data_IF_366304284481
#
_entry.id   IF_366304284481
#
_cell.length_a   1.000
_cell.length_b   1.000
_cell.length_c   1.000
_cell.angle_alpha   90.00
_cell.angle_beta   90.00
_cell.angle_gamma   90.00
#
_symmetry.space_group_name_H-M   'P 1'
#
loop_
_entity.id
_entity.type
_entity.pdbx_description
1 polymer ?
#
# COMPACT_ATOMS: atom_id res chain seq x y z
N UNK A 1 -5.30 -7.19 32.77
CA UNK A 1 -6.54 -7.38 31.47
C UNK A 1 -6.57 -9.21 31.14
N UNK A 2 -7.09 -10.10 31.36
CA UNK A 2 -7.01 -11.26 31.14
C UNK A 2 -6.55 -12.07 29.95
N UNK A 3 -5.50 -12.37 29.16
CA UNK A 3 -4.83 -12.60 27.86
C UNK A 3 -6.34 -13.79 27.72
N UNK A 4 -6.40 -14.83 28.47
CA UNK A 4 -7.51 -15.84 28.18
C UNK A 4 -8.92 -15.37 28.13
N UNK A 5 -9.76 -14.22 28.26
CA UNK A 5 -10.87 -13.71 28.33
C UNK A 5 -10.87 -12.90 27.01
N UNK A 6 -9.75 -12.60 26.47
CA UNK A 6 -10.02 -11.91 24.92
C UNK A 6 -9.61 -12.93 23.75
N UNK A 7 -9.00 -14.03 23.99
CA UNK A 7 -9.10 -15.33 23.08
C UNK A 7 -9.86 -15.98 22.55
N UNK A 8 -10.60 -16.44 23.58
CA UNK A 8 -12.61 -16.67 23.26
C UNK A 8 -13.21 -15.72 22.38
N UNK A 9 -12.90 -14.52 22.13
CA UNK A 9 -14.01 -13.85 21.31
C UNK A 9 -13.67 -13.84 19.92
N UNK A 10 -11.70 -14.47 19.49
CA UNK A 10 -11.57 -14.35 17.93
C UNK A 10 -12.25 -15.53 17.09
N UNK A 11 -13.25 -16.69 17.68
CA UNK A 11 -14.02 -17.20 16.56
C UNK A 11 -15.31 -16.32 16.11
N UNK A 12 -15.69 -15.45 16.78
CA UNK A 12 -16.41 -14.81 17.03
C UNK A 12 -16.90 -13.33 15.73
N UNK A 13 -15.39 -13.08 15.66
CA UNK A 13 -14.60 -11.89 14.75
C UNK A 13 -14.88 -12.62 12.69
N UNK A 14 -15.56 -12.04 12.18
CA UNK A 14 -15.28 -12.06 11.07
C UNK A 14 -13.72 -12.45 10.25
N UNK A 15 -13.72 -13.11 8.79
CA UNK A 15 -12.45 -13.41 8.25
C UNK A 15 -11.79 -12.22 8.59
N UNK A 16 -12.39 -10.74 7.90
CA UNK A 16 -11.46 -9.42 8.29
C UNK A 16 -10.91 -8.81 9.55
N UNK A 17 -11.97 -9.03 10.36
CA UNK A 17 -11.48 -8.62 11.63
C UNK A 17 -9.91 -9.40 12.13
N UNK A 18 -10.19 -10.88 11.98
CA UNK A 18 -9.36 -11.93 12.12
C UNK A 18 -7.99 -11.61 11.54
N UNK A 19 -8.13 -11.28 9.95
CA UNK A 19 -7.09 -10.55 9.06
C UNK A 19 -6.03 -9.33 10.00
N UNK A 20 -7.11 -8.37 10.04
CA UNK A 20 -6.38 -7.36 10.55
C UNK A 20 -5.91 -7.36 12.22
N UNK A 21 -7.02 -8.23 12.74
CA UNK A 21 -6.36 -8.29 14.09
C UNK A 21 -4.61 -9.19 13.89
N UNK A 22 -4.48 -10.30 13.12
CA UNK A 22 -3.03 -10.82 12.68
C UNK A 22 -2.34 -10.05 12.14
N UNK A 23 -2.56 -9.08 11.09
CA UNK A 23 -1.50 -8.49 10.82
C UNK A 23 -1.16 -7.37 12.05
N UNK A 24 -1.75 -6.81 12.88
CA UNK A 24 -1.55 -6.15 13.37
C UNK A 24 -0.06 -6.90 14.97
N UNK A 25 -1.24 -8.20 15.06
CA UNK A 25 0.05 -9.49 15.98
C UNK A 25 1.36 -9.20 15.20
N UNK A 26 1.63 -9.47 14.17
CA UNK A 26 2.61 -9.40 13.29
C UNK A 26 3.21 -8.41 13.63
N UNK A 27 3.34 -6.89 13.53
CA UNK A 27 3.53 -5.63 13.55
C UNK A 27 4.44 -5.95 15.00
N UNK A 28 3.81 -6.22 16.11
CA UNK A 28 4.33 -6.61 17.57
C UNK A 28 5.57 -7.54 17.71
N UNK A 29 5.38 -8.38 16.92
CA UNK A 29 6.07 -9.55 16.74
C UNK A 29 5.54 -10.65 18.21
N UNK A 30 4.21 -10.57 18.22
CA UNK A 30 3.19 -11.40 19.19
C UNK A 30 2.92 -12.63 18.55
N UNK A 31 3.87 -13.54 18.69
CA UNK A 31 3.70 -14.92 17.77
C UNK A 31 2.33 -15.55 18.89
N UNK A 32 2.42 -15.27 20.43
CA UNK A 32 0.94 -15.54 21.03
C UNK A 32 -0.25 -15.65 20.69
N UNK A 33 0.01 -14.54 20.19
CA UNK A 33 -1.56 -13.48 19.92
C UNK A 33 -1.73 -14.01 18.36
N UNK A 34 -0.58 -14.15 17.34
CA UNK A 34 -0.70 -15.13 16.09
C UNK A 34 -1.23 -16.82 15.86
N UNK A 35 -0.48 -17.38 17.07
CA UNK A 35 -1.06 -18.95 17.28
C UNK A 35 -2.74 -19.22 17.60
N UNK A 36 -3.05 -18.07 18.79
CA UNK A 36 -4.36 -18.05 19.08
C UNK A 36 -5.25 -17.77 18.13
N UNK A 37 -4.97 -16.67 17.52
CA UNK A 37 -5.92 -16.18 16.44
C UNK A 37 -5.98 -17.15 15.23
N UNK A 38 -4.69 -17.94 14.95
CA UNK A 38 -4.89 -19.19 13.86
C UNK A 38 -5.28 -20.23 14.30
N UNK A 39 -5.45 -20.55 15.64
CA UNK A 39 -6.40 -21.66 16.34
C UNK A 39 -7.40 -21.53 16.53
N UNK A 40 -8.17 -20.13 16.68
CA UNK A 40 -9.26 -20.40 16.55
C UNK A 40 -9.89 -19.74 15.16
N UNK A 41 -9.26 -19.51 14.75
CA UNK A 41 -10.07 -19.16 12.72
C UNK A 41 -10.75 -20.39 12.48
N UNK A 42 -11.99 -20.06 11.92
CA UNK A 42 -12.27 -21.48 10.66
C UNK A 42 -11.30 -21.68 10.00
N UNK A 43 -11.25 -22.77 9.92
CA UNK A 43 -10.16 -23.84 8.03
C UNK A 43 -11.25 -24.16 7.43
N UNK A 44 -10.94 -23.71 6.30
CA UNK A 44 -10.66 -23.79 5.03
C UNK A 44 -10.24 -25.29 4.13
N UNK A 45 -9.34 -25.82 4.87
CA UNK A 45 -9.05 -26.80 4.64
C UNK A 45 -8.04 -27.38 6.16
N UNK A 46 -7.43 -28.53 5.85
CA UNK A 46 -7.20 -29.44 7.37
C UNK A 46 -6.24 -28.75 7.95
N UNK A 47 -6.06 -27.12 7.70
CA UNK A 47 -4.51 -26.57 8.21
C UNK A 47 -4.81 -24.96 7.93
N UNK A 48 -5.26 -24.29 7.02
CA UNK A 48 -5.43 -23.31 6.52
C UNK A 48 -6.67 -22.44 7.22
N UNK A 49 -6.40 -21.47 7.63
CA UNK A 49 -7.35 -20.28 8.57
C UNK A 49 -7.98 -19.90 6.69
N UNK A 50 -9.39 -19.59 7.21
CA UNK A 50 -10.35 -19.00 5.91
C UNK A 50 -9.23 -17.70 5.44
N UNK A 51 -8.95 -16.65 6.43
CA UNK A 51 -8.07 -15.58 6.22
C UNK A 51 -6.89 -15.59 5.29
N UNK A 52 -5.97 -16.70 5.50
CA UNK A 52 -5.06 -16.93 4.72
C UNK A 52 -4.62 -16.51 3.52
N UNK A 53 -5.48 -17.33 2.55
CA UNK A 53 -5.08 -17.00 1.10
C UNK A 53 -5.50 -15.39 0.91
N UNK A 54 -6.29 -14.47 1.51
CA UNK A 54 -6.30 -13.35 1.20
C UNK A 54 -5.27 -12.45 1.93
N UNK A 55 -4.56 -12.81 3.20
CA UNK A 55 -3.38 -12.28 3.58
C UNK A 55 -1.97 -12.56 2.68
N UNK A 56 -1.94 -13.61 2.27
CA UNK A 56 -0.81 -14.15 1.24
C UNK A 56 -1.28 -13.19 -0.23
N UNK A 57 -2.78 -12.65 -0.83
CA UNK A 57 -2.41 -11.72 -1.83
C UNK A 57 -2.04 -10.56 -1.50
N UNK A 58 -2.92 -10.28 0.28
CA UNK A 58 -2.25 -8.36 0.36
C UNK A 58 -0.73 -8.58 0.59
N UNK A 59 0.10 -9.66 0.97
CA UNK A 59 1.36 -9.57 0.87
C UNK A 59 1.75 -9.51 -0.30
N UNK A 60 1.35 -10.22 -1.49
CA UNK A 60 1.93 -9.78 -2.62
C UNK A 60 1.66 -8.59 -3.48
N UNK A 61 0.67 -8.22 -3.27
CA UNK A 61 0.12 -6.93 -3.51
C UNK A 61 1.11 -5.74 -3.27
N UNK A 62 1.31 -5.74 -1.21
CA UNK A 62 2.07 -4.75 -0.87
C UNK A 62 3.28 -4.92 -1.54
N UNK A 63 4.09 -5.77 -1.79
CA UNK A 63 5.41 -6.19 -2.30
C UNK A 63 5.41 -5.24 -3.54
N UNK A 64 4.95 -5.86 -4.37
CA UNK A 64 4.64 -5.27 -5.78
C UNK A 64 4.20 -3.73 -5.81
N UNK A 65 3.11 -3.08 -4.71
CA UNK A 65 3.05 -1.54 -4.48
C UNK A 65 4.10 -0.78 -4.17
N UNK A 66 5.28 -1.72 -3.43
CA UNK A 66 6.51 -1.10 -2.93
C UNK A 66 7.34 -0.78 -4.14
N UNK A 67 7.49 -2.31 -4.84
CA UNK A 67 8.65 -2.21 -6.10
C UNK A 67 8.05 -0.50 -6.78
N UNK A 68 6.74 -0.67 -7.01
CA UNK A 68 6.12 0.29 -8.06
C UNK A 68 6.67 2.12 -7.48
N UNK A 69 6.35 1.93 -6.30
CA UNK A 69 6.59 2.77 -5.89
C UNK A 69 7.85 3.53 -5.52
N UNK A 70 8.86 2.59 -5.64
CA UNK A 70 10.21 2.32 -5.38
C UNK A 70 10.82 3.02 -7.19
N UNK A 71 9.88 2.64 -7.93
CA UNK A 71 10.63 2.84 -9.60
C UNK A 71 9.95 4.33 -10.00
N UNK A 72 8.91 4.76 -8.74
CA UNK A 72 8.69 6.08 -9.31
C UNK A 72 9.71 7.35 -8.66
N UNK A 73 10.40 7.00 -7.44
CA UNK A 73 11.21 7.70 -6.61
C UNK A 73 12.38 7.43 -7.31
N UNK A 74 12.73 6.89 -8.34
CA UNK A 74 14.11 6.39 -9.42
C UNK A 74 13.73 7.52 -10.03
N UNK A 75 12.64 7.39 -11.03
CA UNK A 75 12.20 8.27 -11.95
C UNK A 75 12.12 9.54 -11.73
N UNK A 76 11.81 10.04 -10.59
CA UNK A 76 11.66 11.53 -10.27
C UNK A 76 13.13 11.69 -10.13
N UNK A 77 13.92 11.07 -9.24
CA UNK A 77 15.32 11.65 -8.93
C UNK A 77 15.86 11.61 -10.28
N UNK A 78 15.70 10.56 -11.25
CA UNK A 78 16.63 10.74 -12.68
C UNK A 78 16.72 11.99 -13.48
N UNK A 79 15.22 12.33 -13.13
CA UNK A 79 14.94 13.58 -14.29
C UNK A 79 15.63 14.63 -13.40
N UNK A 80 15.39 14.26 -11.85
CA UNK A 80 16.13 15.90 -11.69
C UNK A 80 17.64 16.08 -11.85
N UNK A 81 18.47 15.03 -12.57
CA UNK A 81 19.66 15.01 -12.66
C UNK A 81 20.03 15.55 -14.08
N UNK A 82 18.50 15.19 -14.91
CA UNK A 82 19.21 15.46 -16.80
C UNK A 82 18.67 16.84 -16.81
N UNK A 83 18.57 17.75 -16.20
CA UNK A 83 18.27 19.11 -16.27
C UNK A 83 18.78 20.21 -15.25
N UNK A 84 19.67 20.03 -14.59
CA UNK A 84 20.29 20.86 -13.29
C UNK A 84 20.78 22.14 -13.98
N UNK A 85 20.51 22.78 -15.27
CA UNK A 85 20.53 24.14 -15.85
C UNK A 85 19.49 24.94 -15.89
N UNK A 86 18.15 23.96 -15.32
CA UNK A 86 16.73 24.79 -15.62
C UNK A 86 16.25 25.40 -13.96
N UNK A 87 15.55 26.38 -14.20
CA UNK A 87 14.66 26.65 -13.16
C UNK A 87 14.04 26.16 -12.85
N UNK A 88 13.42 24.88 -11.53
CA UNK A 88 12.61 24.27 -11.20
C UNK A 88 12.35 22.68 -11.66
N UNK A 89 11.60 22.03 -11.21
CA UNK A 89 11.45 20.50 -11.35
C UNK A 89 10.91 20.56 -12.77
N UNK A 90 11.21 19.18 -13.74
CA UNK A 90 10.86 19.24 -14.87
C UNK A 90 9.47 18.80 -14.66
N UNK A 91 8.22 18.81 -15.87
CA UNK A 91 7.36 18.22 -16.00
C UNK A 91 7.26 16.47 -15.60
N UNK A 92 8.10 15.88 -16.43
CA UNK A 92 8.02 14.75 -16.19
C UNK A 92 8.63 14.38 -14.56
N UNK A 93 9.50 14.75 -13.76
CA UNK A 93 9.90 14.54 -12.65
C UNK A 93 8.68 14.87 -11.71
N UNK A 94 7.63 15.86 -11.78
CA UNK A 94 6.27 16.27 -11.38
C UNK A 94 4.83 15.17 -11.78
N UNK A 95 5.08 14.60 -12.68
CA UNK A 95 4.20 13.28 -13.34
C UNK A 95 4.84 12.27 -12.61
N UNK A 96 5.94 11.94 -12.70
CA UNK A 96 6.37 10.28 -11.45
C UNK A 96 6.12 10.66 -10.19
N UNK A 97 6.43 12.04 -9.62
CA UNK A 97 5.74 12.21 -8.19
C UNK A 97 3.96 12.18 -8.23
N UNK A 98 3.30 12.74 -8.89
CA UNK A 98 2.03 12.53 -8.91
C UNK A 98 1.60 10.54 -9.05
N UNK A 99 2.58 9.46 -10.36
CA UNK A 99 2.00 8.48 -9.87
C UNK A 99 2.41 7.60 -8.43
N UNK A 100 3.68 8.10 -7.74
CA UNK A 100 3.81 7.72 -6.53
C UNK A 100 2.80 8.47 -5.40
N UNK A 101 2.57 9.58 -5.58
CA UNK A 101 1.55 9.48 -4.73
C UNK A 101 -0.12 8.92 -4.51
N UNK A 102 -0.69 9.00 -6.15
CA UNK A 102 -1.54 7.94 -6.45
C UNK A 102 -1.15 6.37 -6.03
N UNK A 103 -0.19 6.06 -6.35
CA UNK A 103 -0.07 4.63 -5.33
C UNK A 103 0.06 4.29 -4.20
N UNK A 104 0.61 4.80 -3.63
CA UNK A 104 0.68 5.57 -2.21
C UNK A 104 -0.79 5.50 -1.59
N UNK A 105 -1.18 6.51 -1.82
CA UNK A 105 -3.13 6.78 -1.43
C UNK A 105 -3.85 6.16 -1.99
N UNK A 106 -3.98 5.31 -2.71
CA UNK A 106 -4.84 4.06 -3.57
C UNK A 106 -4.97 3.03 -2.43
N UNK A 107 -3.73 2.64 -2.16
CA UNK A 107 -2.98 1.42 -1.51
C UNK A 107 -3.37 1.85 -0.01
N UNK A 108 -3.52 3.06 0.73
CA UNK A 108 -3.69 3.19 2.03
C UNK A 108 -5.35 3.44 2.10
N UNK A 109 -6.06 3.87 0.75
CA UNK A 109 -7.59 3.53 1.38
C UNK A 109 -7.94 1.94 1.24
N UNK A 110 -7.41 1.12 0.42
CA UNK A 110 -7.78 -0.14 0.72
C UNK A 110 -7.37 -0.71 1.68
N UNK A 111 -6.02 -0.53 2.56
CA UNK A 111 -6.04 -0.75 4.34
C UNK A 111 -6.74 -0.54 4.89
N UNK A 112 -7.11 0.90 4.95
CA UNK A 112 -8.15 1.55 5.95
C UNK A 112 -9.59 1.18 5.78
N UNK A 113 -9.61 0.42 4.75
CA UNK A 113 -11.78 0.03 4.54
C UNK A 113 -11.21 -1.67 5.46
N UNK A 114 -10.34 -2.38 5.14
CA UNK A 114 -9.55 -3.52 5.47
C UNK A 114 -8.77 -3.75 7.11
N UNK A 115 -8.96 -2.60 7.85
CA UNK A 115 -8.53 -2.40 8.87
C UNK A 115 -7.20 -2.82 9.20
N UNK A 116 -5.78 -2.86 8.11
CA UNK A 116 -4.89 -3.22 7.88
C UNK A 116 -4.05 -1.80 8.96
N UNK A 117 -2.74 -2.32 9.23
CA UNK A 117 -1.80 -1.35 9.30
C UNK A 117 -1.44 -0.27 8.27
N UNK A 118 -1.63 1.21 8.70
CA UNK A 118 -1.58 2.05 7.16
C UNK A 118 -0.24 2.17 6.34
N UNK A 119 0.91 1.64 7.42
CA UNK A 119 2.16 1.32 6.82
C UNK A 119 2.80 -0.33 7.03
N UNK A 120 2.36 -1.35 6.23
CA UNK A 120 3.69 -2.72 6.20
C UNK A 120 5.11 -2.26 5.42
N UNK A 121 4.84 -0.91 5.09
CA UNK A 121 5.95 -0.23 4.39
C UNK A 121 7.02 -0.18 5.19
N UNK A 122 7.11 0.73 6.60
CA UNK A 122 8.26 0.53 7.38
C UNK A 122 8.89 -0.32 7.47
N UNK A 123 8.48 -1.67 7.88
CA UNK A 123 8.83 -3.06 8.27
C UNK A 123 9.73 -3.48 7.06
N UNK A 124 9.18 -3.72 6.01
CA UNK A 124 10.24 -3.99 4.87
C UNK A 124 11.28 -3.19 4.07
N UNK A 125 10.52 -1.56 4.86
CA UNK A 125 11.62 -0.66 4.49
C UNK A 125 12.66 -0.75 5.36
N UNK A 126 12.73 -0.70 6.82
CA UNK A 126 13.57 -1.21 7.42
C UNK A 126 14.53 -2.02 7.19
N UNK A 127 13.89 -3.28 6.65
CA UNK A 127 14.40 -3.82 6.18
C UNK A 127 15.74 -4.04 4.63
N UNK A 128 15.11 -3.40 3.42
CA UNK A 128 15.73 -2.99 2.28
C UNK A 128 16.43 -1.28 2.62
N UNK A 129 15.95 -0.76 3.27
CA UNK A 129 15.87 0.55 2.76
C UNK A 129 16.58 1.44 4.14
N UNK A 130 16.36 2.79 4.43
CA UNK A 130 16.29 3.55 5.71
C UNK A 130 14.75 3.64 5.71
N UNK A 131 13.71 3.80 6.41
CA UNK A 131 12.59 4.48 6.85
C UNK A 131 12.49 5.79 6.48
N UNK A 132 13.78 6.07 7.69
CA UNK A 132 14.15 8.27 7.07
C UNK A 132 13.86 8.83 5.14
N UNK A 133 14.46 7.31 4.68
CA UNK A 133 14.84 7.80 3.32
C UNK A 133 13.58 8.08 2.25
N UNK A 134 12.52 6.86 3.06
CA UNK A 134 10.64 6.61 2.44
C UNK A 134 10.11 7.83 2.91
N UNK A 135 10.13 8.04 4.30
CA UNK A 135 9.80 9.33 4.38
C UNK A 135 9.81 10.94 4.22
N UNK A 136 11.07 11.19 3.82
CA UNK A 136 11.70 12.41 3.19
C UNK A 136 11.12 12.27 2.21
N UNK A 137 11.23 11.28 1.14
CA UNK A 137 10.79 10.75 -0.33
C UNK A 137 9.18 11.47 -0.39
N UNK A 138 8.35 10.55 0.37
CA UNK A 138 7.07 10.52 0.82
C UNK A 138 6.74 12.00 1.04
N UNK A 139 7.29 12.76 1.59
CA UNK A 139 6.99 14.10 2.09
C UNK A 139 7.05 15.25 0.54
N UNK A 140 8.22 15.09 0.13
CA UNK A 140 8.92 15.80 -1.11
C UNK A 140 7.86 15.82 -2.19
N UNK A 141 8.12 14.04 -2.55
CA UNK A 141 6.87 13.83 -3.86
C UNK A 141 5.61 14.27 -3.40
N UNK A 142 4.71 14.59 -2.38
CA UNK A 142 3.43 14.92 -2.21
C UNK A 142 3.57 16.52 -2.73
N UNK A 143 4.45 17.46 -1.77
CA UNK A 143 4.74 18.96 -2.09
C UNK A 143 4.88 18.96 -3.38
N UNK A 144 5.67 18.17 -4.75
CA UNK A 144 5.66 18.96 -6.20
C UNK A 144 4.73 17.93 -7.00
N UNK A 145 4.29 16.93 -6.71
CA UNK A 145 3.27 15.82 -7.62
C UNK A 145 2.30 17.38 -8.49
N UNK A 146 2.35 16.65 -9.29
CA UNK A 146 1.29 17.04 -9.83
C UNK A 146 -0.44 17.01 -9.89
N UNK A 147 -0.94 17.99 -9.89
CA UNK A 147 -2.59 17.57 -9.55
C UNK A 147 -3.29 16.45 -10.53
N UNK A 148 -4.53 15.45 -10.45
CA UNK A 148 -4.62 15.01 -11.20
C UNK A 148 -4.89 15.57 -12.71
N UNK A 149 -5.51 16.72 -13.17
CA UNK A 149 -5.70 17.63 -13.94
C UNK A 149 -4.57 18.34 -14.38
N UNK A 150 -3.59 18.56 -14.20
CA UNK A 150 -2.28 18.82 -14.33
C UNK A 150 -1.64 17.89 -15.25
N UNK A 151 -1.56 16.18 -14.39
CA UNK A 151 -1.10 15.20 -14.96
C UNK A 151 -1.76 14.50 -16.49
N UNK A 152 -3.15 15.19 -16.58
CA UNK A 152 -3.69 14.54 -17.38
C UNK A 152 -3.56 15.88 -18.66
N UNK A 153 -3.38 16.92 -18.22
CA UNK A 153 -2.87 18.20 -19.46
C UNK A 153 -1.34 18.04 -19.68
N UNK A 154 -1.06 17.62 -19.49
CA UNK A 154 0.93 17.16 -19.84
C UNK A 154 0.69 15.97 -20.93
N UNK A 155 -0.23 15.15 -19.97
CA UNK A 155 0.02 13.76 -21.00
C UNK A 155 -0.88 14.31 -22.17
N UNK A 156 -1.68 14.87 -22.12
CA UNK A 156 -2.40 15.24 -23.41
C UNK A 156 -1.50 16.10 -24.82
N UNK A 157 -0.69 17.07 -23.79
CA UNK A 157 0.41 17.39 -24.56
C UNK A 157 1.18 16.70 -24.94
N UNK A 158 2.23 15.67 -24.31
CA UNK A 158 3.12 14.96 -24.77
C UNK A 158 2.99 14.06 -25.55
N UNK A 159 1.19 12.98 -25.55
CA UNK A 159 1.24 11.66 -26.00
C UNK A 159 -0.52 12.08 -26.89
N UNK A 160 -0.99 12.92 -26.79
CA UNK A 160 -1.87 12.89 -27.46
C UNK A 160 -3.17 12.19 -26.48
N UNK A 161 -2.69 11.70 -25.41
CA UNK A 161 -4.10 10.58 -24.44
C UNK A 161 -4.30 11.23 -23.75
N UNK A 162 -5.37 10.84 -23.19
CA UNK A 162 -5.58 10.99 -21.73
C UNK A 162 -5.92 10.20 -20.82
N UNK A 163 -5.45 9.04 -20.95
CA UNK A 163 -5.84 7.88 -20.29
C UNK A 163 -4.51 7.55 -19.53
N UNK A 164 -4.88 8.04 -18.50
CA UNK A 164 -4.40 8.22 -16.96
C UNK A 164 -5.02 8.11 -15.76
N UNK A 165 -4.96 6.60 -15.29
CA UNK A 165 -5.40 6.53 -14.43
C UNK A 165 -5.56 7.15 -12.97
N UNK A 166 -7.02 7.68 -12.63
CA UNK A 166 -7.07 8.19 -10.89
C UNK A 166 -7.03 7.48 -10.16
N UNK A 167 -6.77 8.19 -9.09
CA UNK A 167 -6.89 7.81 -7.75
C UNK A 167 -8.01 6.30 -7.82
N UNK A 168 -8.99 6.59 -7.55
CA UNK A 168 -10.31 5.83 -8.01
C UNK A 168 -10.31 4.52 -8.52
N UNK A 169 -9.61 4.98 -10.31
CA UNK A 169 -9.54 3.57 -11.04
C UNK A 169 -8.50 3.17 -10.20
N UNK A 170 -7.54 3.10 -9.81
CA UNK A 170 -6.55 2.35 -8.94
C UNK A 170 -6.94 1.41 -7.76
N UNK A 171 -7.42 2.42 -6.98
CA UNK A 171 -8.38 1.61 -6.04
C UNK A 171 -9.45 0.88 -6.22
N UNK A 172 -10.30 1.09 -7.27
CA UNK A 172 -10.57 -0.16 -7.79
C UNK A 172 -9.93 -1.43 -8.35
N UNK A 173 -9.59 -1.04 -9.11
CA UNK A 173 -8.36 -1.94 -9.39
C UNK A 173 -7.88 -3.11 -8.89
N UNK A 174 -6.93 -2.34 -7.53
CA UNK A 174 -6.63 -3.27 -6.30
C UNK A 174 -7.48 -3.97 -5.47
N UNK A 175 -9.05 -3.48 -5.46
CA UNK A 175 -10.00 -4.32 -4.70
C UNK A 175 -10.80 -5.43 -5.58
N UNK A 176 -10.29 -5.35 -6.71
CA UNK A 176 -10.37 -6.20 -7.86
C UNK A 176 -9.32 -7.68 -8.13
N UNK A 177 -8.30 -7.23 -8.00
CA UNK A 177 -7.24 -7.93 -7.81
C UNK A 177 -7.18 -8.54 -6.16
N UNK A 178 -7.89 -7.93 -5.52
CA UNK A 178 -7.73 -8.33 -3.78
C UNK A 178 -9.27 -9.57 -3.86
N UNK A 179 -9.72 -9.08 -4.86
CA UNK A 179 -11.60 -10.31 -4.66
C UNK A 179 -12.18 -9.58 -3.37
N UNK A 180 -12.50 -8.43 -3.24
CA UNK A 180 -12.70 -7.33 -2.83
C UNK A 180 -13.78 -6.70 -3.04
N UNK A 181 -14.98 -6.89 -2.14
CA UNK A 181 -16.58 -6.46 -2.88
C UNK A 181 -16.31 -4.18 -3.18
N UNK A 182 -16.82 -4.43 -4.45
CA UNK A 182 -16.73 -2.82 -5.36
C UNK A 182 -17.74 -2.43 -4.20
N UNK A 183 -17.59 -0.62 -3.64
CA UNK A 183 -18.18 0.40 -2.72
C UNK A 183 -18.46 0.95 -3.74
#
# INVERSE_FOLDING_TARGET
>A
MNLKSIQKNYSQLTMLERLSLADHAVARNDESEIRAIIAASPRVCYSQPDYLVLFENINSFRFCNLITRLSYIMQFSLFCLVDEDREGLPDCALLAAYLYVRATDSWRIVCDELGLRPNFNEQISNSLFSVTMLEVKDKLLREVAFTESEAKDYLRKQCGSINIQTLEDETKEIREVLGLPLK
#
